data_IF_336810927553
#
_entry.id   IF_336810927553
#
_cell.length_a   1.000
_cell.length_b   1.000
_cell.length_c   1.000
_cell.angle_alpha   90.00
_cell.angle_beta   90.00
_cell.angle_gamma   90.00
#
_symmetry.space_group_name_H-M   'P 1'
#
loop_
_entity.id
_entity.type
_entity.pdbx_description
1 polymer ?
#
# COMPACT_ATOMS: atom_id res chain seq x y z
N UNK A 1 -16.28 -23.15 2.19
CA UNK A 1 -16.72 -21.54 2.16
C UNK A 1 -17.14 -21.02 2.91
N UNK A 2 -17.87 -21.51 4.39
CA UNK A 2 -18.51 -20.74 5.49
C UNK A 2 -17.01 -20.86 6.25
N UNK A 3 -16.00 -22.21 6.67
CA UNK A 3 -14.93 -22.15 7.08
C UNK A 3 -14.07 -21.16 7.19
N UNK A 4 -13.49 -20.96 6.09
CA UNK A 4 -12.39 -19.71 5.79
C UNK A 4 -13.15 -18.33 5.84
N UNK A 5 -14.07 -18.21 5.43
CA UNK A 5 -14.87 -16.72 5.84
C UNK A 5 -14.46 -16.91 7.50
N UNK A 6 -14.75 -17.34 8.69
CA UNK A 6 -14.93 -17.52 9.99
C UNK A 6 -13.49 -17.19 10.30
N UNK A 7 -12.43 -18.15 9.91
CA UNK A 7 -11.22 -18.06 10.29
C UNK A 7 -10.19 -16.87 9.71
N UNK A 8 -10.90 -16.31 8.57
CA UNK A 8 -10.51 -14.69 8.05
C UNK A 8 -10.98 -13.67 9.30
N UNK A 9 -12.36 -13.89 9.53
CA UNK A 9 -13.21 -13.14 10.95
C UNK A 9 -11.72 -13.15 11.43
N UNK A 10 -11.50 -14.24 12.28
CA UNK A 10 -10.48 -14.47 13.45
C UNK A 10 -9.23 -13.95 13.73
N UNK A 11 -8.87 -14.13 12.03
CA UNK A 11 -7.29 -13.27 12.12
C UNK A 11 -7.31 -11.64 12.14
N UNK A 12 -8.74 -11.10 11.52
CA UNK A 12 -8.66 -10.11 11.81
C UNK A 12 -8.85 -9.43 12.78
N UNK A 13 -9.15 -10.12 13.81
CA UNK A 13 -9.68 -9.89 15.21
C UNK A 13 -8.54 -9.79 16.16
N UNK A 14 -7.74 -10.86 15.87
CA UNK A 14 -6.62 -10.88 16.76
C UNK A 14 -5.57 -10.17 16.17
N UNK A 15 -5.51 -9.40 14.74
CA UNK A 15 -4.44 -8.46 14.63
C UNK A 15 -5.12 -7.07 15.15
N UNK A 16 -6.27 -7.01 15.29
CA UNK A 16 -6.91 -5.79 15.73
C UNK A 16 -6.61 -5.82 17.48
N UNK A 17 -7.20 -6.97 18.45
CA UNK A 17 -6.94 -6.96 19.28
C UNK A 17 -5.71 -6.84 19.63
N UNK A 18 -4.51 -7.08 18.75
CA UNK A 18 -3.60 -7.04 19.30
C UNK A 18 -2.39 -5.76 19.56
N UNK A 19 -3.25 -4.69 18.23
CA UNK A 19 -2.71 -3.39 18.09
C UNK A 19 -3.77 -2.38 18.92
N UNK A 20 -4.91 -3.06 19.33
CA UNK A 20 -5.92 -1.82 20.53
C UNK A 20 -5.17 -2.72 22.09
N UNK A 21 -4.64 -3.55 22.43
CA UNK A 21 -4.21 -3.83 23.36
C UNK A 21 -3.09 -2.92 24.10
N UNK A 22 -2.00 -2.54 23.00
CA UNK A 22 -0.88 -1.36 23.48
C UNK A 22 -1.43 0.09 23.51
N UNK A 23 -2.41 0.47 23.18
CA UNK A 23 -3.01 1.72 23.48
C UNK A 23 -3.91 1.88 24.70
N UNK A 24 -3.35 0.97 25.94
CA UNK A 24 -3.78 1.52 27.08
C UNK A 24 -2.71 1.18 27.59
N UNK A 25 -2.76 1.18 29.33
CA UNK A 25 -1.89 1.49 30.20
C UNK A 25 -1.33 -0.38 30.29
N UNK A 26 -0.45 -0.17 31.27
CA UNK A 26 0.24 -1.94 31.91
C UNK A 26 -0.62 -2.31 32.64
N UNK A 27 -1.20 -1.07 33.95
CA UNK A 27 -1.70 -1.79 34.90
C UNK A 27 -3.45 -1.99 34.43
N UNK A 28 -4.22 -1.28 33.01
CA UNK A 28 -5.17 -1.82 32.63
C UNK A 28 -5.28 -2.95 31.89
N UNK A 29 -4.22 -2.87 30.88
CA UNK A 29 -3.85 -4.65 30.24
C UNK A 29 -3.93 -5.69 31.35
N UNK A 30 -2.88 -5.59 32.51
CA UNK A 30 -2.68 -6.21 33.73
C UNK A 30 -4.29 -6.59 33.81
N UNK A 31 -4.94 -5.52 34.48
CA UNK A 31 -6.52 -6.20 35.00
C UNK A 31 -7.53 -6.63 34.16
N UNK A 32 -7.39 -6.41 32.41
CA UNK A 32 -8.17 -6.85 31.39
C UNK A 32 -7.46 -8.37 31.53
N UNK A 33 -6.42 -8.46 31.67
CA UNK A 33 -5.66 -10.22 31.14
C UNK A 33 -5.85 -11.05 32.34
N UNK A 34 -5.79 -10.13 33.62
CA UNK A 34 -6.53 -11.01 35.05
C UNK A 34 -8.18 -11.58 34.78
N UNK A 35 -9.23 -10.13 34.43
CA UNK A 35 -10.60 -11.06 34.24
C UNK A 35 -10.81 -11.64 33.33
N UNK A 36 -10.03 -11.34 32.01
CA UNK A 36 -10.71 -11.82 30.75
C UNK A 36 -10.13 -13.82 30.67
N UNK A 37 -8.89 -14.32 32.07
CA UNK A 37 -8.38 -15.32 31.46
C UNK A 37 -9.28 -15.84 32.52
N UNK A 38 -9.66 -15.44 33.99
CA UNK A 38 -10.65 -16.00 34.88
C UNK A 38 -12.22 -16.17 33.73
N UNK A 39 -12.71 -15.22 33.15
CA UNK A 39 -14.04 -15.85 32.33
C UNK A 39 -13.92 -16.91 31.45
N UNK A 40 -12.77 -17.07 30.72
CA UNK A 40 -12.04 -18.04 29.95
C UNK A 40 -12.11 -19.47 31.05
N UNK A 41 -11.18 -19.36 32.03
CA UNK A 41 -11.20 -20.66 32.88
C UNK A 41 -12.65 -21.03 33.27
N UNK A 42 -13.70 -20.42 33.97
CA UNK A 42 -14.35 -20.29 34.19
C UNK A 42 -15.48 -21.10 33.34
N UNK A 43 -15.40 -20.77 31.94
CA UNK A 43 -15.96 -21.64 30.82
C UNK A 43 -15.41 -23.00 30.91
N UNK A 44 -14.18 -23.17 30.49
CA UNK A 44 -13.51 -24.26 30.27
C UNK A 44 -13.49 -25.30 31.13
N UNK A 45 -13.92 -24.94 32.60
CA UNK A 45 -14.29 -25.83 33.97
C UNK A 45 -15.26 -25.68 33.29
N UNK A 46 -16.37 -25.34 33.17
CA UNK A 46 -18.22 -25.99 33.13
C UNK A 46 -18.41 -25.52 31.90
N UNK A 47 -18.22 -25.54 30.76
CA UNK A 47 -18.99 -25.41 29.30
C UNK A 47 -20.16 -25.77 29.12
N UNK A 48 -20.94 -26.83 29.44
CA UNK A 48 -22.30 -26.83 29.70
C UNK A 48 -23.21 -25.51 30.42
N UNK A 49 -22.44 -25.01 31.70
CA UNK A 49 -23.22 -24.16 32.48
C UNK A 49 -23.06 -22.44 31.40
N UNK A 50 -24.42 -22.49 31.24
CA UNK A 50 -25.24 -20.99 30.56
C UNK A 50 -24.53 -19.57 31.46
N UNK A 51 -24.44 -20.08 32.79
CA UNK A 51 -24.02 -18.85 33.72
C UNK A 51 -22.40 -18.33 33.34
N UNK A 52 -21.92 -18.89 33.09
CA UNK A 52 -20.31 -18.58 32.62
C UNK A 52 -20.05 -17.94 31.14
N UNK A 53 -21.41 -18.64 30.56
CA UNK A 53 -21.28 -17.96 28.71
C UNK A 53 -21.98 -17.07 28.79
N UNK A 54 -22.68 -16.57 29.89
CA UNK A 54 -23.49 -15.04 29.89
C UNK A 54 -22.57 -13.96 31.02
N UNK A 55 -22.08 -12.89 29.94
CA UNK A 55 -21.57 -11.38 30.47
C UNK A 55 -22.42 -10.58 30.68
N UNK A 56 -22.92 -10.36 32.01
CA UNK A 56 -23.65 -8.69 31.76
C UNK A 56 -22.75 -7.15 31.56
N UNK A 57 -23.63 -6.30 30.88
CA UNK A 57 -22.61 -5.36 30.13
C UNK A 57 -22.12 -4.52 31.63
N UNK A 58 -23.53 -4.47 32.70
CA UNK A 58 -24.10 -3.49 33.56
C UNK A 58 -22.91 -4.02 34.85
N UNK A 59 -22.19 -5.53 34.39
CA UNK A 59 -21.48 -6.32 36.00
C UNK A 59 -20.20 -5.41 36.17
N UNK A 60 -19.81 -4.50 37.30
CA UNK A 60 -19.00 -4.04 37.50
C UNK A 60 -17.99 -3.88 36.61
N UNK A 61 -17.37 -5.34 37.26
CA UNK A 61 -16.26 -5.99 37.03
C UNK A 61 -16.05 -6.05 35.45
N UNK A 62 -16.92 -6.72 34.99
CA UNK A 62 -17.15 -6.54 33.38
C UNK A 62 -16.83 -5.08 32.55
N UNK A 63 -17.20 -4.06 32.92
CA UNK A 63 -17.81 -2.94 32.40
C UNK A 63 -16.11 -2.17 32.68
N UNK A 64 -15.65 -2.20 34.02
CA UNK A 64 -14.42 -1.84 34.09
C UNK A 64 -12.96 -2.50 33.44
N UNK A 65 -13.17 -3.52 33.72
CA UNK A 65 -11.65 -4.42 33.39
C UNK A 65 -11.73 -4.91 32.07
N UNK A 66 -12.58 -5.33 31.09
CA UNK A 66 -13.29 -5.38 29.78
C UNK A 66 -13.94 -4.63 28.76
N UNK A 67 -14.72 -4.39 29.04
CA UNK A 67 -15.32 -3.38 28.47
C UNK A 67 -14.94 -1.85 27.96
N UNK A 68 -14.08 -1.48 29.08
CA UNK A 68 -13.27 -0.34 28.98
C UNK A 68 -11.81 -0.31 29.01
N UNK A 69 -11.47 -1.72 28.43
CA UNK A 69 -10.08 -1.65 27.85
C UNK A 69 -10.31 -1.56 26.27
N UNK A 70 -9.44 -0.56 25.73
CA UNK A 70 -9.41 -1.03 24.48
C UNK A 70 -9.13 -2.15 23.86
N UNK A 71 -9.65 -2.67 23.00
CA UNK A 71 -9.42 -3.66 22.31
C UNK A 71 -10.10 -5.03 22.87
N UNK A 72 -10.91 -4.85 24.21
CA UNK A 72 -11.55 -6.01 25.36
C UNK A 72 -13.19 -6.49 24.74
N UNK A 73 -13.96 -5.58 23.93
CA UNK A 73 -14.93 -5.85 23.43
C UNK A 73 -14.40 -6.84 21.95
N UNK A 74 -13.49 -6.15 21.16
CA UNK A 74 -13.10 -7.16 19.95
C UNK A 74 -12.35 -8.53 20.80
N UNK A 75 -11.95 -8.57 21.97
CA UNK A 75 -11.58 -10.15 22.29
C UNK A 75 -12.55 -10.65 22.88
N UNK A 76 -13.62 -10.17 23.17
CA UNK A 76 -15.06 -10.74 23.98
C UNK A 76 -15.76 -11.54 22.21
N UNK A 77 -15.28 -10.57 21.47
CA UNK A 77 -15.65 -10.82 20.05
C UNK A 77 -14.69 -12.39 19.81
N UNK A 78 -13.64 -12.30 19.53
CA UNK A 78 -12.75 -13.23 19.70
C UNK A 78 -12.85 -14.45 19.85
N UNK A 79 -13.39 -14.65 20.73
CA UNK A 79 -13.49 -15.59 22.21
C UNK A 79 -14.83 -16.21 21.49
N UNK A 80 -15.47 -15.66 20.46
CA UNK A 80 -17.28 -16.03 20.18
C UNK A 80 -18.06 -15.57 20.86
N UNK A 81 -17.92 -14.99 21.63
CA UNK A 81 -19.27 -13.76 22.39
C UNK A 81 -19.87 -13.28 21.50
N UNK A 82 -21.35 -12.78 21.56
CA UNK A 82 -21.71 -12.11 20.61
C UNK A 82 -22.49 -11.48 21.89
N UNK A 83 -22.50 -9.62 21.01
CA UNK A 83 -23.36 -8.32 21.99
C UNK A 83 -25.17 -9.17 21.76
N UNK A 84 -25.38 -9.33 22.32
CA UNK A 84 -27.09 -9.35 21.73
C UNK A 84 -27.86 -8.32 23.86
N UNK A 85 -29.17 -7.94 23.23
CA UNK A 85 -30.12 -7.42 23.96
C UNK A 85 -31.19 -8.31 24.33
N UNK A 86 -30.67 -8.75 25.94
CA UNK A 86 -31.82 -9.68 27.03
C UNK A 86 -32.58 -9.18 27.99
N UNK A 87 -33.77 -8.63 28.26
CA UNK A 87 -34.42 -8.09 28.74
C UNK A 87 -34.47 -6.62 29.27
N UNK A 88 -34.41 -5.81 28.20
CA UNK A 88 -33.60 -4.40 28.07
C UNK A 88 -31.89 -4.25 28.74
N UNK A 89 -31.61 -5.41 28.41
CA UNK A 89 -29.77 -5.51 29.21
C UNK A 89 -28.82 -5.76 28.06
N UNK A 90 -28.37 -5.19 28.44
CA UNK A 90 -26.84 -5.44 26.95
C UNK A 90 -26.24 -6.66 27.81
N UNK A 91 -26.42 -7.53 27.11
CA UNK A 91 -25.35 -9.09 27.68
C UNK A 91 -24.13 -9.35 26.38
N UNK A 92 -22.65 -10.22 26.75
CA UNK A 92 -22.25 -10.81 25.64
C UNK A 92 -22.47 -12.25 25.57
N UNK A 93 -22.81 -12.86 25.06
CA UNK A 93 -23.55 -14.62 25.37
C UNK A 93 -22.58 -15.50 23.99
N UNK A 94 -22.30 -16.43 24.90
CA UNK A 94 -21.15 -17.18 24.05
C UNK A 94 -22.34 -18.72 23.45
N UNK A 95 -22.75 -18.92 22.59
CA UNK A 95 -23.49 -20.12 22.61
C UNK A 95 -23.22 -21.22 22.50
N UNK A 96 -21.82 -21.41 22.21
CA UNK A 96 -21.11 -22.67 21.70
C UNK A 96 -19.86 -22.17 22.20
N UNK A 97 -19.12 -22.98 23.46
CA UNK A 97 -17.82 -22.99 23.85
C UNK A 97 -17.19 -24.19 22.84
N UNK A 98 -15.91 -23.71 22.59
CA UNK A 98 -15.38 -24.34 21.35
C UNK A 98 -13.59 -24.53 22.48
N UNK A 99 -13.33 -25.30 23.14
CA UNK A 99 -12.09 -25.35 23.97
C UNK A 99 -11.29 -24.97 23.50
N UNK A 100 -10.49 -25.65 22.10
CA UNK A 100 -9.38 -25.46 21.65
C UNK A 100 -9.07 -23.91 21.50
N UNK A 101 -9.93 -23.31 21.10
CA UNK A 101 -10.30 -21.93 20.65
C UNK A 101 -10.27 -21.24 21.74
N UNK A 102 -10.88 -21.34 22.61
CA UNK A 102 -10.72 -20.69 23.98
C UNK A 102 -9.38 -20.89 24.58
N UNK A 103 -9.00 -21.74 24.45
CA UNK A 103 -7.54 -21.85 24.81
C UNK A 103 -6.53 -21.46 24.53
N UNK A 104 -6.37 -21.57 22.86
CA UNK A 104 -5.58 -20.43 22.14
C UNK A 104 -5.37 -19.27 22.47
N UNK A 105 -6.92 -18.03 22.47
CA UNK A 105 -7.07 -17.45 22.60
C UNK A 105 -6.22 -16.51 23.87
N UNK A 106 -6.54 -17.47 25.17
CA UNK A 106 -6.29 -17.26 26.41
C UNK A 106 -4.66 -17.73 26.62
N UNK A 107 -3.77 -18.53 25.69
CA UNK A 107 -2.41 -18.50 25.19
C UNK A 107 -2.27 -16.80 24.92
N UNK A 108 -2.45 -17.03 23.25
CA UNK A 108 -2.24 -15.09 22.62
C UNK A 108 -1.94 -14.60 23.43
N UNK A 109 -3.39 -14.11 24.52
CA UNK A 109 -3.57 -12.96 25.95
C UNK A 109 -2.16 -12.86 26.38
N UNK A 110 -1.76 -14.15 26.99
CA UNK A 110 -0.97 -14.65 27.91
C UNK A 110 0.54 -13.91 27.43
N UNK A 111 0.73 -14.50 26.12
CA UNK A 111 1.83 -13.56 24.83
C UNK A 111 2.02 -12.40 24.94
N UNK A 112 0.56 -12.08 24.84
CA UNK A 112 0.70 -10.65 24.72
C UNK A 112 0.60 -9.78 25.64
N UNK A 113 0.34 -9.90 27.04
CA UNK A 113 0.78 -9.37 27.69
C UNK A 113 1.99 -8.96 28.29
N UNK A 114 2.58 -10.13 28.03
CA UNK A 114 4.24 -10.32 28.44
C UNK A 114 5.02 -9.48 27.38
N UNK A 115 4.47 -9.27 25.98
CA UNK A 115 4.93 -7.97 25.22
C UNK A 115 4.66 -6.62 25.26
N UNK A 116 3.61 -6.31 26.32
CA UNK A 116 3.57 -5.19 26.74
C UNK A 116 4.25 -4.89 28.29
N UNK A 117 4.89 -5.79 28.74
CA UNK A 117 5.09 -5.42 29.98
C UNK A 117 6.46 -5.47 30.17
N UNK A 118 7.10 -5.81 28.75
CA UNK A 118 8.63 -5.54 28.23
C UNK A 118 9.28 -4.90 26.91
N UNK A 119 8.01 -3.75 27.09
CA UNK A 119 7.88 -2.78 25.87
C UNK A 119 8.70 -1.69 27.00
N UNK A 120 9.92 -0.84 26.93
CA UNK A 120 10.97 -0.24 26.83
C UNK A 120 10.54 1.15 27.27
N UNK A 121 9.57 1.02 26.41
CA UNK A 121 9.15 2.78 25.65
C UNK A 121 8.45 3.67 26.50
N UNK A 122 8.32 3.54 27.85
CA UNK A 122 7.41 3.98 28.57
C UNK A 122 8.43 5.35 29.71
N UNK A 123 8.07 6.52 29.17
CA UNK A 123 8.79 7.41 30.12
C UNK A 123 7.44 7.17 30.85
N UNK A 124 8.07 6.82 32.01
CA UNK A 124 7.35 6.62 33.72
C UNK A 124 6.49 5.48 33.64
N UNK A 125 6.97 4.39 32.93
CA UNK A 125 6.34 2.74 33.27
C UNK A 125 4.61 2.83 32.67
N UNK A 126 3.99 3.64 32.59
CA UNK A 126 2.67 3.72 32.23
C UNK A 126 2.01 3.09 30.86
N UNK A 127 2.52 2.98 29.48
CA UNK A 127 2.07 3.05 28.73
C UNK A 127 2.54 1.86 27.78
N UNK A 128 1.69 0.99 26.97
CA UNK A 128 2.08 -0.23 26.86
C UNK A 128 2.94 0.18 25.31
N UNK A 129 2.61 1.27 24.30
CA UNK A 129 2.95 1.34 22.98
C UNK A 129 4.13 3.12 23.21
N UNK A 130 4.85 2.80 22.14
CA UNK A 130 5.52 3.75 21.85
C UNK A 130 4.94 4.96 21.34
N UNK A 131 4.07 4.67 20.53
CA UNK A 131 3.23 5.68 20.04
C UNK A 131 1.41 5.32 19.81
N UNK A 132 0.58 5.91 19.89
CA UNK A 132 -0.92 5.50 19.36
C UNK A 132 -0.87 6.17 18.33
N UNK A 133 -1.50 5.42 17.55
CA UNK A 133 -1.73 6.48 16.01
C UNK A 133 -3.67 6.10 15.76
N UNK A 134 -4.44 7.29 15.60
CA UNK A 134 -5.55 7.18 15.33
C UNK A 134 -5.49 8.19 14.00
N UNK A 135 -6.11 6.74 13.18
CA UNK A 135 -6.66 6.67 11.79
C UNK A 135 -7.89 6.72 11.10
N UNK A 136 -8.57 8.35 10.90
CA UNK A 136 -9.25 8.74 9.81
C UNK A 136 -9.03 8.18 8.88
N UNK A 137 -10.87 7.15 8.80
CA UNK A 137 -10.88 6.30 7.35
C UNK A 137 -12.01 7.40 7.20
N UNK A 138 -12.21 7.30 5.78
CA UNK A 138 -13.43 7.57 4.85
C UNK A 138 -14.78 8.19 5.10
N UNK A 139 -14.92 6.87 5.69
CA UNK A 139 -16.94 6.78 6.32
C UNK A 139 -16.58 7.89 7.37
N UNK A 140 -15.58 8.59 7.95
CA UNK A 140 -15.31 9.37 9.20
C UNK A 140 -15.45 8.42 10.68
N UNK A 141 -15.35 7.18 10.43
CA UNK A 141 -14.72 6.52 11.59
C UNK A 141 -13.91 6.30 12.08
N UNK A 142 -12.83 6.25 13.08
CA UNK A 142 -11.39 6.39 13.82
C UNK A 142 -11.21 5.08 13.53
N UNK A 143 -9.93 4.62 13.32
CA UNK A 143 -9.24 3.73 13.78
C UNK A 143 -8.17 3.41 14.69
N UNK A 144 -8.13 3.57 15.96
CA UNK A 144 -7.09 2.98 17.12
C UNK A 144 -5.90 2.09 17.00
N UNK A 145 -4.74 2.18 16.81
CA UNK A 145 -3.69 1.51 17.16
C UNK A 145 -2.64 1.77 17.81
N UNK A 146 -1.88 0.92 19.16
CA UNK A 146 -0.86 1.05 19.33
C UNK A 146 0.60 0.30 19.03
N UNK A 147 1.52 1.28 18.90
CA UNK A 147 2.53 0.76 17.75
C UNK A 147 3.94 1.24 18.83
N UNK A 148 5.02 -0.10 18.40
CA UNK A 148 6.15 0.22 18.91
C UNK A 148 7.20 1.09 17.84
N UNK A 149 8.25 2.01 18.96
CA UNK A 149 9.04 2.55 18.13
C UNK A 149 9.80 2.32 16.69
N UNK A 150 10.04 0.55 16.70
CA UNK A 150 11.00 0.09 15.72
C UNK A 150 10.47 -0.32 14.81
N UNK A 151 8.45 -0.26 15.09
CA UNK A 151 7.85 -0.60 14.03
C UNK A 151 7.85 0.71 12.85
N UNK A 152 7.60 0.08 11.64
CA UNK A 152 7.37 0.48 9.77
C UNK A 152 6.10 1.53 10.12
N UNK A 153 6.30 2.50 8.69
CA UNK A 153 4.79 2.76 8.03
C UNK A 153 4.38 1.76 7.50
N UNK A 154 5.11 0.51 7.07
CA UNK A 154 4.55 -0.85 6.44
C UNK A 154 3.48 -1.39 7.61
N UNK A 155 4.08 -1.27 8.36
CA UNK A 155 3.11 -1.87 9.18
C UNK A 155 2.13 -1.15 9.71
N UNK A 156 1.82 -0.31 9.96
CA UNK A 156 0.62 0.67 9.88
C UNK A 156 -0.32 0.52 8.97
N UNK A 157 0.30 0.41 7.58
CA UNK A 157 -0.66 -0.37 5.76
C UNK A 157 -0.92 -1.60 6.53
N UNK A 158 -0.22 -2.34 6.77
CA UNK A 158 -0.66 -3.75 7.14
C UNK A 158 -1.50 -4.52 8.54
N UNK A 159 -1.60 -2.99 8.79
CA UNK A 159 -2.86 -2.97 9.98
C UNK A 159 -4.15 -2.86 9.62
N UNK A 160 -4.39 -1.53 8.77
CA UNK A 160 -5.27 -0.98 8.40
C UNK A 160 -5.74 -2.14 7.39
N UNK A 161 -4.99 -2.40 6.10
CA UNK A 161 -5.69 -3.41 5.24
C UNK A 161 -6.54 -4.56 6.21
N UNK A 162 -6.02 -5.36 7.55
CA UNK A 162 -6.62 -6.25 7.82
C UNK A 162 -7.67 -5.80 9.11
N UNK A 163 -7.61 -3.92 9.03
CA UNK A 163 -8.96 -3.78 9.90
C UNK A 163 -9.75 -3.41 8.88
N UNK A 164 -10.00 -2.95 7.85
CA UNK A 164 -11.29 -2.47 6.80
C UNK A 164 -11.66 -3.52 6.21
N UNK A 165 -13.33 -3.39 6.51
CA UNK A 165 -13.53 -4.73 5.60
C UNK A 165 -13.66 -4.74 4.08
N UNK A 166 -14.28 -3.71 4.11
CA UNK A 166 -14.66 -3.15 2.17
C UNK A 166 -13.22 -2.75 1.44
N UNK A 167 -11.85 -2.14 1.87
CA UNK A 167 -10.90 -1.13 1.35
C UNK A 167 -9.68 -1.70 0.72
N UNK A 168 -9.70 -2.47 -0.23
CA UNK A 168 -8.84 -3.16 -1.08
C UNK A 168 -8.33 -2.63 -1.70
N UNK A 169 -8.90 -1.04 -1.92
CA UNK A 169 -8.10 0.22 -2.77
C UNK A 169 -6.97 1.42 -2.57
N UNK A 170 -6.25 0.84 -3.12
CA UNK A 170 -5.05 1.97 -2.42
C UNK A 170 -4.97 3.25 -1.47
N UNK A 171 -5.59 2.60 -0.19
CA UNK A 171 -5.19 3.37 0.83
C UNK A 171 -4.16 4.11 0.85
N UNK A 172 -4.05 5.66 0.55
CA UNK A 172 -2.78 6.36 1.34
C UNK A 172 -3.31 7.12 2.13
N UNK A 173 -2.19 7.27 3.03
CA UNK A 173 -2.08 7.70 4.24
C UNK A 173 -1.31 9.50 4.39
N UNK A 174 -1.79 10.20 5.13
CA UNK A 174 -1.38 11.29 5.56
C UNK A 174 -1.11 11.73 6.92
N UNK A 175 -0.14 12.45 6.68
CA UNK A 175 -0.23 13.15 8.34
C UNK A 175 -1.79 14.43 8.47
N UNK A 176 -2.05 14.28 9.62
CA UNK A 176 -3.26 15.39 9.42
C UNK A 176 -2.69 16.73 10.07
N UNK A 177 -0.92 17.23 10.93
CA UNK A 177 -0.14 17.90 11.46
C UNK A 177 0.17 18.80 10.08
N UNK A 178 0.68 20.17 10.41
CA UNK A 178 1.22 21.05 9.37
C UNK A 178 2.85 20.68 9.53
N UNK A 179 3.24 20.61 8.47
CA UNK A 179 2.58 20.58 7.23
C UNK A 179 2.11 18.70 6.94
N UNK A 180 1.46 18.81 5.99
CA UNK A 180 0.66 17.54 5.72
C UNK A 180 1.62 16.87 5.07
N UNK A 181 1.73 15.75 5.20
CA UNK A 181 2.83 14.58 4.22
C UNK A 181 2.32 13.46 4.08
N UNK A 182 2.27 12.92 3.18
CA UNK A 182 1.64 11.88 2.60
C UNK A 182 3.30 11.05 2.63
N UNK A 183 2.30 9.32 3.01
CA UNK A 183 3.44 8.18 3.73
C UNK A 183 3.08 7.63 2.30
N UNK A 184 3.72 7.74 1.33
CA UNK A 184 4.13 7.11 0.19
C UNK A 184 5.24 5.79 0.77
N UNK A 185 5.19 5.10 -1.10
CA UNK A 185 5.95 4.28 -0.79
C UNK A 185 7.23 4.50 -0.35
N UNK A 186 8.33 5.30 -0.36
CA UNK A 186 9.81 5.40 -0.18
C UNK A 186 9.54 5.73 1.02
N UNK A 187 8.66 5.86 2.08
CA UNK A 187 8.69 5.95 3.54
C UNK A 187 7.89 4.42 4.42
N UNK A 188 7.66 3.69 3.45
CA UNK A 188 7.19 2.57 3.86
C UNK A 188 8.53 1.79 4.86
N UNK A 189 9.44 1.94 4.36
CA UNK A 189 10.24 1.02 5.31
C UNK A 189 10.98 1.80 6.70
N UNK A 190 10.67 3.26 6.72
CA UNK A 190 10.80 4.05 8.03
C UNK A 190 10.28 4.24 8.89
N UNK A 191 10.83 4.01 10.10
CA UNK A 191 10.40 3.90 11.54
C UNK A 191 9.67 4.94 12.18
N UNK A 192 8.66 4.27 12.90
CA UNK A 192 7.75 5.36 13.35
C UNK A 192 8.27 6.34 14.11
N UNK A 193 9.59 6.47 14.42
CA UNK A 193 10.42 7.06 15.47
C UNK A 193 10.98 7.74 14.36
N UNK A 194 11.26 7.35 13.51
CA UNK A 194 12.55 8.63 12.13
C UNK A 194 11.17 9.23 11.75
N UNK A 195 9.38 8.58 11.02
CA UNK A 195 8.93 9.50 10.63
C UNK A 195 8.09 10.47 11.29
N UNK A 196 8.50 10.91 12.72
CA UNK A 196 8.13 11.81 13.74
C UNK A 196 6.65 11.74 14.12
N UNK A 197 6.03 10.10 14.56
CA UNK A 197 4.73 9.76 14.84
C UNK A 197 4.79 9.25 16.22
N UNK A 198 5.40 9.60 16.97
CA UNK A 198 6.03 9.36 18.36
C UNK A 198 5.15 10.80 18.93
N UNK A 199 4.93 11.14 20.46
CA UNK A 199 4.25 9.67 21.38
C UNK A 199 3.01 9.45 20.45
N UNK A 200 2.12 10.20 19.75
CA UNK A 200 0.90 9.76 19.26
C UNK A 200 0.87 11.03 18.00
N UNK A 201 0.43 10.14 16.97
CA UNK A 201 -0.46 11.30 15.33
C UNK A 201 -1.42 10.75 15.12
N UNK A 202 -2.26 11.63 14.26
CA UNK A 202 -3.69 11.44 13.62
C UNK A 202 -3.24 11.26 12.23
N UNK A 203 -3.84 10.37 11.59
CA UNK A 203 -3.70 10.10 9.72
C UNK A 203 -5.04 10.18 9.31
N UNK A 204 -4.84 10.54 8.02
CA UNK A 204 -6.22 10.87 6.98
C UNK A 204 -6.03 9.42 6.18
N UNK A 205 -6.97 9.40 5.99
CA UNK A 205 -7.16 8.20 4.76
C UNK A 205 -7.65 8.79 3.63
N UNK A 206 -6.94 8.73 2.34
CA UNK A 206 -7.49 9.99 1.18
C UNK A 206 -7.45 9.25 0.05
N UNK A 207 -8.56 9.28 -0.26
CA UNK A 207 -8.76 8.62 -1.57
C UNK A 207 -8.31 9.36 -3.12
N UNK A 208 -7.21 8.03 -3.53
CA UNK A 208 -6.99 9.01 -4.88
C UNK A 208 -7.82 9.49 -5.61
N UNK A 209 -7.49 11.02 -5.79
CA UNK A 209 -8.11 12.17 -6.25
C UNK A 209 -8.20 11.44 -7.38
N UNK A 210 -9.49 11.53 -8.45
CA UNK A 210 -9.12 11.40 -10.04
C UNK A 210 -9.03 12.82 -10.17
N UNK A 211 -7.32 13.36 -10.37
CA UNK A 211 -7.26 14.41 -11.01
C UNK A 211 -8.15 15.08 -11.72
N UNK A 212 -8.71 16.85 -11.04
CA UNK A 212 -9.58 17.22 -12.51
C UNK A 212 -9.47 17.61 -13.31
N UNK A 213 -10.71 17.31 -14.46
CA UNK A 213 -10.53 17.66 -15.56
C UNK A 213 -9.25 18.70 -16.26
N UNK A 214 -8.30 18.46 -16.60
CA UNK A 214 -7.81 19.76 -17.02
C UNK A 214 -8.61 20.62 -17.53
N UNK A 215 -8.17 22.18 -17.23
CA UNK A 215 -9.21 23.26 -17.11
C UNK A 215 -9.75 23.12 -19.42
N UNK A 216 -10.89 23.01 -19.24
CA UNK A 216 -11.40 22.98 -20.76
C UNK A 216 -10.44 23.86 -21.25
N UNK A 217 -9.64 23.24 -22.39
CA UNK A 217 -9.25 24.21 -23.25
C UNK A 217 -10.47 25.09 -24.24
N UNK A 218 -10.25 26.20 -24.07
CA UNK A 218 -11.49 27.14 -24.46
C UNK A 218 -11.03 26.88 -26.21
N UNK A 219 -12.01 26.81 -27.04
CA UNK A 219 -12.11 26.70 -28.34
C UNK A 219 -11.33 27.02 -29.35
N UNK A 220 -10.61 28.54 -28.83
CA UNK A 220 -9.70 29.50 -29.27
C UNK A 220 -8.64 28.59 -29.47
N UNK A 221 -7.90 27.78 -28.49
CA UNK A 221 -6.64 27.17 -28.09
C UNK A 221 -6.43 26.13 -28.83
N UNK A 222 -7.77 25.69 -29.09
CA UNK A 222 -7.84 24.31 -30.21
C UNK A 222 -7.53 24.66 -31.74
N UNK A 223 -7.77 25.82 -32.39
CA UNK A 223 -8.03 25.98 -33.54
C UNK A 223 -6.09 26.09 -33.89
N UNK A 224 -5.77 27.10 -33.32
CA UNK A 224 -4.13 27.71 -33.28
C UNK A 224 -3.20 26.09 -33.08
N UNK A 225 -3.28 25.74 -32.11
CA UNK A 225 -3.15 23.88 -31.93
C UNK A 225 -3.24 23.32 -33.05
N UNK A 226 -3.94 23.18 -34.07
CA UNK A 226 -4.43 22.35 -35.03
C UNK A 226 -4.01 22.93 -35.93
N UNK A 227 -4.33 24.47 -36.03
CA UNK A 227 -3.33 25.03 -37.68
C UNK A 227 -1.73 24.92 -37.27
N UNK A 228 -1.00 24.85 -36.06
CA UNK A 228 0.50 24.67 -36.16
C UNK A 228 1.02 23.37 -36.30
N UNK A 229 0.16 21.99 -35.64
CA UNK A 229 0.53 20.34 -36.32
C UNK A 229 0.10 20.82 -37.79
N UNK A 230 -0.68 21.11 -38.43
CA UNK A 230 -1.38 20.72 -40.02
C UNK A 230 0.07 21.26 -40.30
N UNK A 231 0.93 22.49 -40.20
CA UNK A 231 2.06 23.51 -41.14
C UNK A 231 2.95 22.46 -40.54
N UNK A 232 3.64 22.08 -39.49
CA UNK A 232 4.76 21.10 -39.01
C UNK A 232 4.37 19.74 -39.72
N UNK A 233 3.57 19.09 -40.22
CA UNK A 233 3.16 18.27 -41.42
C UNK A 233 3.58 18.24 -42.58
N UNK A 234 3.06 19.53 -42.83
CA UNK A 234 3.02 19.85 -44.33
C UNK A 234 4.60 20.38 -44.38
N UNK A 235 5.37 20.90 -43.69
CA UNK A 235 6.75 20.90 -43.84
C UNK A 235 7.49 19.85 -43.45
N UNK A 236 7.22 18.82 -42.93
CA UNK A 236 8.11 18.03 -42.45
C UNK A 236 8.05 16.46 -43.92
N UNK A 237 7.13 16.96 -44.44
CA UNK A 237 6.48 16.13 -45.75
C UNK A 237 7.40 16.87 -47.01
N UNK A 238 7.19 18.12 -46.92
CA UNK A 238 7.67 18.86 -48.12
C UNK A 238 9.34 18.51 -47.89
N UNK A 239 10.17 18.05 -46.49
CA UNK A 239 11.66 18.13 -46.54
C UNK A 239 11.41 16.52 -46.81
N UNK A 240 10.77 15.84 -46.75
CA UNK A 240 11.13 14.46 -47.12
C UNK A 240 10.77 14.20 -48.41
N UNK A 241 9.92 14.94 -49.34
CA UNK A 241 9.65 14.81 -50.40
C UNK A 241 11.30 15.56 -51.34
N UNK A 242 11.76 16.26 -50.85
CA UNK A 242 13.24 17.42 -51.26
C UNK A 242 14.23 16.12 -51.22
N UNK A 243 13.96 15.67 -50.05
CA UNK A 243 15.27 14.56 -49.75
C UNK A 243 15.04 13.34 -50.67
N UNK A 244 13.62 12.91 -50.77
CA UNK A 244 13.44 11.65 -51.93
C UNK A 244 13.97 12.07 -53.21
N UNK A 245 13.39 13.36 -53.92
CA UNK A 245 13.84 13.98 -54.96
C UNK A 245 15.19 13.76 -55.38
N UNK A 246 16.44 14.64 -54.17
CA UNK A 246 17.56 14.29 -54.01
C UNK A 246 18.05 12.96 -54.51
N UNK A 247 17.87 12.05 -53.74
CA UNK A 247 18.03 10.51 -53.88
C UNK A 247 17.70 10.11 -54.98
N UNK A 248 16.91 10.48 -55.67
CA UNK A 248 16.76 10.06 -56.96
C UNK A 248 17.39 10.21 -57.90
N UNK A 249 17.86 11.92 -58.07
CA UNK A 249 18.56 12.33 -59.48
C UNK A 249 20.26 11.84 -58.56
N UNK A 250 20.53 11.73 -57.88
CA UNK A 250 22.03 10.86 -57.45
C UNK A 250 21.67 9.77 -57.89
N UNK A 251 20.66 8.56 -57.70
CA UNK A 251 20.63 7.17 -58.28
C UNK A 251 21.02 7.85 -59.91
N UNK A 252 20.24 8.33 -60.67
CA UNK A 252 20.33 8.64 -62.27
C UNK A 252 21.51 9.23 -62.84
N UNK A 253 21.87 10.06 -61.97
CA UNK A 253 23.26 10.47 -62.26
C UNK A 253 24.77 9.24 -61.99
N UNK A 254 24.30 8.55 -61.25
CA UNK A 254 24.98 7.54 -60.83
C UNK A 254 24.98 6.62 -61.88
N UNK A 255 23.71 6.09 -62.12
CA UNK A 255 23.46 5.09 -63.37
C UNK A 255 23.84 6.02 -64.89
N UNK A 256 24.05 6.72 -65.10
CA UNK A 256 25.09 7.41 -66.24
C UNK A 256 26.04 7.47 -66.61
N UNK A 257 26.40 7.87 -64.92
CA UNK A 257 27.86 7.36 -65.01
C UNK A 257 28.72 6.08 -65.34
N UNK A 258 27.96 5.02 -64.73
CA UNK A 258 28.09 3.66 -65.00
C UNK A 258 27.77 3.49 -66.67
N UNK A 259 27.08 3.75 -67.50
CA UNK A 259 26.63 3.44 -68.60
C UNK A 259 27.68 3.82 -69.45
N UNK A 260 28.33 5.50 -69.11
CA UNK A 260 29.51 6.05 -69.79
C UNK A 260 30.70 5.20 -69.29
N UNK A 261 30.87 4.58 -68.38
CA UNK A 261 32.24 3.52 -68.31
C UNK A 261 31.87 2.26 -69.16
N UNK A 262 31.21 1.96 -69.39
CA UNK A 262 30.93 0.45 -69.95
C UNK A 262 30.78 1.09 -71.22
N UNK A 263 30.52 1.81 -71.93
CA UNK A 263 30.63 2.20 -73.43
C UNK A 263 31.97 2.62 -73.88
N UNK A 264 32.56 2.83 -72.77
CA UNK A 264 34.25 3.41 -72.68
C UNK A 264 35.17 2.06 -72.62
N UNK A 265 34.76 1.09 -71.89
CA UNK A 265 35.15 -0.06 -72.09
C UNK A 265 34.91 -1.15 -73.19
N UNK A 266 34.10 -0.54 -74.09
CA UNK A 266 33.34 -1.48 -75.36
C UNK A 266 34.01 -1.11 -76.65
N UNK A 267 34.70 -0.14 -76.45
CA UNK A 267 35.50 0.56 -77.95
C UNK A 267 36.35 -0.41 -78.36
N UNK A 268 36.77 -1.05 -79.80
CA UNK A 268 37.47 -1.88 -79.77
C UNK A 268 39.00 -1.61 -80.38
N UNK A 269 39.94 -1.67 -79.72
CA UNK A 269 41.24 -1.53 -80.12
C UNK A 269 41.36 -1.90 -81.85
N UNK A 270 41.54 -0.87 -82.43
CA UNK A 270 42.45 -0.97 -83.64
C UNK A 270 43.48 0.38 -83.83
N UNK A 271 44.70 -0.37 -84.02
CA UNK A 271 45.50 -1.52 -84.09
C UNK A 271 46.14 -0.83 -85.61
N UNK A 272 47.67 -0.46 -85.14
CA UNK A 272 48.78 -0.14 -86.01
C UNK A 272 49.96 0.35 -85.65
N UNK A 273 51.08 -0.46 -85.36
CA UNK A 273 52.22 -0.80 -86.44
C UNK A 273 53.41 -0.26 -86.74
N UNK A 274 54.25 -0.87 -87.48
CA UNK A 274 55.60 -0.05 -87.25
C UNK A 274 56.74 0.30 -86.45
N UNK A 275 57.73 0.05 -86.31
CA UNK A 275 59.15 0.30 -86.70
C UNK A 275 59.69 1.28 -87.04
N UNK A 276 60.73 1.67 -86.12
CA UNK A 276 61.96 2.35 -87.11
C UNK A 276 62.45 2.63 -85.74
N UNK A 277 63.67 2.71 -85.52
CA UNK A 277 65.41 2.38 -85.53
C UNK A 277 65.61 4.27 -85.18
N UNK A 278 66.33 4.43 -84.20
CA UNK A 278 67.64 4.69 -84.60
C UNK A 278 68.10 5.70 -82.97
N UNK A 279 69.46 5.72 -82.70
CA UNK A 279 70.87 5.66 -81.92
C UNK A 279 70.25 7.18 -81.48
N UNK A 280 70.94 7.31 -80.09
CA UNK A 280 72.42 7.80 -79.37
C UNK A 280 71.86 9.17 -80.29
N UNK A 281 72.58 9.91 -78.94
CA UNK A 281 73.24 11.56 -79.22
C UNK A 281 73.15 12.66 -78.06
N UNK A 282 73.67 12.55 -76.80
CA UNK A 282 74.84 13.12 -76.44
C UNK A 282 74.29 14.61 -76.93
N UNK A 283 74.24 15.31 -75.69
CA UNK A 283 75.15 16.63 -75.44
C UNK A 283 74.30 16.44 -73.95
#
# INVERSE_FOLDING_TARGET
>A
MATSALQERRKRLVNRVGRHLPCNTIQVVSDFARVATKVVENILSNPADVKFRELRANNKTIQRAVLSCHGGREFLSLLGFEKITKNGEVVYFLAEPHVDHLTQAKGWLAERVKSCEQSEGSVGGRACADSVLTVLLTSGQTLEGGFYKHETIHDVYAFLQSSVVNGGEDLRLRTTTVPETELGEQMLPVSLADAKLLPSATLAVVKPSVAPPPPKKTRRNESEEAAEQLRLLQENSARKNRDAMAEKEKKEAMAKFRADRVARAAAPQNGDSGVEETKGGRR
#
